data_IF_602443799857
#
_entry.id   IF_602443799857
#
_cell.length_a   1.000
_cell.length_b   1.000
_cell.length_c   1.000
_cell.angle_alpha   90.00
_cell.angle_beta   90.00
_cell.angle_gamma   90.00
#
_symmetry.space_group_name_H-M   'P 1'
#
loop_
_entity.id
_entity.type
_entity.pdbx_description
1 polymer ?
#
# COMPACT_ATOMS: atom_id res chain seq x y z
N UNK A 1 5.18 9.34 -21.44
CA UNK A 1 5.72 8.29 -22.93
C UNK A 1 6.31 9.22 -23.95
N UNK A 2 5.44 10.27 -24.15
CA UNK A 2 5.71 11.50 -25.69
C UNK A 2 7.25 11.84 -25.13
N UNK A 3 8.06 11.80 -24.21
CA UNK A 3 9.49 13.26 -23.65
C UNK A 3 10.67 12.05 -24.93
N UNK A 4 11.26 12.90 -25.27
CA UNK A 4 12.40 12.43 -25.54
C UNK A 4 13.11 11.74 -25.06
N UNK A 5 13.68 10.71 -24.44
CA UNK A 5 14.48 9.79 -23.61
C UNK A 5 15.82 10.25 -23.24
N UNK A 6 16.32 11.06 -24.08
CA UNK A 6 17.75 11.56 -24.22
C UNK A 6 17.78 13.13 -23.52
N UNK A 7 16.85 13.48 -22.82
CA UNK A 7 16.62 15.18 -22.17
C UNK A 7 15.56 14.82 -20.91
N UNK A 8 17.04 14.09 -20.29
CA UNK A 8 17.23 14.13 -18.83
C UNK A 8 16.35 15.33 -17.84
N UNK A 9 16.71 16.69 -18.24
CA UNK A 9 15.89 17.72 -17.47
C UNK A 9 14.17 18.03 -17.94
N UNK A 10 14.17 17.74 -18.87
CA UNK A 10 12.76 17.93 -19.41
C UNK A 10 11.73 16.56 -18.74
N UNK A 11 12.10 15.53 -18.73
CA UNK A 11 11.42 14.05 -17.86
C UNK A 11 11.62 14.30 -16.50
N UNK A 12 12.59 14.83 -16.16
CA UNK A 12 12.43 15.48 -14.27
C UNK A 12 11.75 16.59 -13.99
N UNK A 13 12.09 17.69 -14.77
CA UNK A 13 11.33 18.86 -14.65
C UNK A 13 9.60 18.32 -14.86
N UNK A 14 9.06 17.87 -15.70
CA UNK A 14 7.54 16.88 -15.95
C UNK A 14 7.61 16.05 -14.68
N UNK A 15 8.37 15.05 -14.69
CA UNK A 15 7.74 14.30 -12.93
C UNK A 15 7.67 15.70 -11.93
N UNK A 16 8.45 16.33 -12.09
CA UNK A 16 8.31 17.07 -10.93
C UNK A 16 7.36 18.22 -10.53
N UNK A 17 6.61 18.43 -11.83
CA UNK A 17 5.39 19.34 -11.91
C UNK A 17 4.73 18.52 -11.87
N UNK A 18 4.10 17.19 -12.08
CA UNK A 18 3.16 16.09 -12.06
C UNK A 18 3.01 15.87 -10.29
N UNK A 19 4.07 15.48 -9.82
CA UNK A 19 3.90 15.35 -8.23
C UNK A 19 3.97 16.63 -7.83
N UNK A 20 4.09 17.81 -8.04
CA UNK A 20 3.30 18.80 -7.37
C UNK A 20 2.34 19.14 -7.26
N UNK A 21 1.39 19.05 -8.46
CA UNK A 21 0.47 19.20 -8.60
C UNK A 21 -0.12 17.86 -8.02
N UNK A 22 0.22 16.69 -8.03
CA UNK A 22 -0.78 15.52 -7.18
C UNK A 22 -0.45 15.52 -5.55
N UNK A 23 0.72 16.31 -5.07
CA UNK A 23 0.89 16.92 -3.93
C UNK A 23 0.02 18.18 -3.75
N UNK A 24 -0.35 19.01 -4.22
CA UNK A 24 -1.39 20.04 -4.30
C UNK A 24 -2.69 19.95 -3.88
N UNK A 25 -2.58 18.86 -4.69
CA UNK A 25 -4.71 18.31 -4.96
C UNK A 25 -4.59 17.54 -4.07
N UNK A 26 -3.68 17.18 -3.09
CA UNK A 26 -3.21 15.84 -1.70
C UNK A 26 -4.01 17.09 -0.70
N UNK A 27 -2.95 18.02 -0.61
CA UNK A 27 -3.60 19.17 -0.10
C UNK A 27 -4.85 19.90 0.31
N UNK A 28 -5.25 19.93 -1.18
CA UNK A 28 -6.65 20.65 -1.02
C UNK A 28 -7.56 19.75 -1.10
N UNK A 29 -7.73 18.39 -1.25
CA UNK A 29 -8.69 17.37 -0.54
C UNK A 29 -8.77 17.60 1.09
N UNK A 30 -7.84 17.26 1.60
CA UNK A 30 -7.36 17.56 3.11
C UNK A 30 -7.95 18.54 3.96
N UNK A 31 -8.10 19.37 3.36
CA UNK A 31 -8.12 20.58 3.90
C UNK A 31 -9.41 21.36 3.43
N UNK A 32 -10.20 20.84 2.49
CA UNK A 32 -11.33 20.91 2.04
C UNK A 32 -12.38 19.96 2.30
N UNK A 33 -11.88 18.85 2.80
CA UNK A 33 -12.50 17.27 3.31
C UNK A 33 -13.76 18.40 4.83
N UNK A 34 -14.81 18.05 4.76
CA UNK A 34 -15.68 18.55 5.54
C UNK A 34 -16.49 17.48 6.79
N UNK A 35 -15.44 17.58 7.93
CA UNK A 35 -15.61 16.57 9.28
C UNK A 35 -16.63 16.29 9.62
N UNK A 36 -17.65 17.44 8.91
CA UNK A 36 -19.18 17.15 9.78
C UNK A 36 -19.75 16.44 9.02
N UNK A 37 -19.60 15.98 7.63
CA UNK A 37 -20.62 15.52 6.97
C UNK A 37 -20.21 13.76 7.06
N UNK A 38 -20.64 12.88 7.21
CA UNK A 38 -21.29 11.78 7.31
C UNK A 38 -21.14 11.03 6.02
N UNK A 39 -20.00 10.02 5.71
CA UNK A 39 -19.59 9.34 4.11
C UNK A 39 -18.53 9.64 3.46
N UNK A 40 -18.93 9.30 1.99
CA UNK A 40 -18.25 9.52 1.38
C UNK A 40 -18.34 11.19 0.72
N UNK A 41 -17.09 12.08 -0.09
CA UNK A 41 -16.98 13.35 -0.43
C UNK A 41 -16.19 13.06 -2.07
N UNK A 42 -16.62 14.19 -2.63
CA UNK A 42 -15.68 14.10 -3.95
C UNK A 42 -16.04 13.27 -4.87
N UNK A 43 -17.23 12.84 -5.07
CA UNK A 43 -17.99 11.54 -5.26
C UNK A 43 -17.85 12.40 -7.08
N UNK A 44 -17.48 10.61 -7.75
CA UNK A 44 -17.13 10.92 -9.08
C UNK A 44 -17.60 8.99 -9.77
N UNK A 45 -18.87 9.15 -10.50
CA UNK A 45 -19.13 8.41 -11.03
C UNK A 45 -19.08 7.79 -12.65
N UNK A 46 -18.40 6.76 -13.43
CA UNK A 46 -18.83 6.17 -14.69
C UNK A 46 -19.11 4.48 -14.81
N UNK A 47 -20.10 4.26 -15.39
CA UNK A 47 -20.27 2.47 -15.90
C UNK A 47 -19.10 2.82 -16.73
N UNK A 48 -18.16 1.47 -16.36
CA UNK A 48 -17.58 0.61 -17.44
C UNK A 48 -18.10 -0.53 -18.16
N UNK A 49 -18.69 -1.38 -17.06
CA UNK A 49 -19.11 -2.63 -17.79
C UNK A 49 -20.62 -3.37 -16.91
N UNK A 50 -21.50 -2.54 -17.39
CA UNK A 50 -22.93 -2.52 -16.88
C UNK A 50 -23.06 -3.92 -16.85
N UNK A 51 -23.08 -5.14 -17.37
CA UNK A 51 -23.16 -6.19 -17.55
C UNK A 51 -22.82 -6.81 -16.16
N UNK A 52 -21.75 -6.42 -15.75
CA UNK A 52 -20.97 -7.10 -14.56
C UNK A 52 -21.44 -6.19 -13.52
N UNK A 53 -21.96 -5.10 -13.38
CA UNK A 53 -21.73 -3.92 -12.59
C UNK A 53 -20.73 -3.33 -12.20
N UNK A 54 -19.89 -3.53 -12.94
CA UNK A 54 -18.46 -2.79 -12.73
C UNK A 54 -18.35 -1.07 -12.59
N UNK A 55 -17.81 -0.10 -12.13
CA UNK A 55 -18.41 1.10 -12.14
C UNK A 55 -16.94 1.07 -11.54
N UNK A 56 -16.49 2.78 -12.43
CA UNK A 56 -15.39 3.30 -12.53
C UNK A 56 -15.86 4.66 -11.13
N UNK A 57 -15.99 4.09 -9.77
CA UNK A 57 -16.39 4.83 -8.72
C UNK A 57 -15.20 5.19 -8.10
N UNK A 58 -15.33 6.60 -7.74
CA UNK A 58 -14.23 7.60 -6.96
C UNK A 58 -15.10 8.49 -6.07
N UNK A 59 -14.29 8.24 -4.38
CA UNK A 59 -14.54 8.94 -3.87
C UNK A 59 -13.85 8.93 -2.61
N UNK A 60 -13.85 9.98 -1.33
CA UNK A 60 -12.93 10.05 -0.54
C UNK A 60 -13.40 10.88 0.68
N UNK A 61 -13.36 9.49 2.02
CA UNK A 61 -14.00 9.19 3.21
C UNK A 61 -12.53 9.68 4.44
N UNK A 62 -13.06 10.03 5.49
CA UNK A 62 -12.26 10.30 6.23
C UNK A 62 -10.75 9.56 6.61
N UNK A 63 -10.35 8.34 5.79
CA UNK A 63 -9.56 7.65 6.47
C UNK A 63 -8.51 7.35 4.72
N UNK A 64 -9.28 7.91 3.89
CA UNK A 64 -8.82 7.98 2.27
C UNK A 64 -7.92 9.26 2.07
N UNK A 65 -9.00 10.44 2.82
CA UNK A 65 -8.17 11.75 2.85
C UNK A 65 -6.70 12.14 3.66
N UNK A 66 -6.45 11.06 4.40
CA UNK A 66 -5.55 11.24 5.32
C UNK A 66 -4.30 10.86 4.35
N UNK A 67 -4.89 9.11 4.08
CA UNK A 67 -3.92 8.41 3.02
C UNK A 67 -3.75 8.93 1.41
N UNK A 68 -4.54 10.02 0.96
CA UNK A 68 -4.11 10.26 -0.24
C UNK A 68 -3.00 12.16 0.16
N UNK A 69 -3.11 12.22 1.31
CA UNK A 69 -2.58 13.40 1.47
C UNK A 69 -0.84 13.00 1.94
N UNK A 70 -0.51 11.72 2.76
CA UNK A 70 -0.12 10.75 3.23
C UNK A 70 1.02 10.84 1.55
N UNK A 71 0.26 10.01 0.45
CA UNK A 71 0.83 10.15 -0.52
C UNK A 71 2.02 10.87 -1.62
N UNK A 72 0.57 12.25 -1.73
CA UNK A 72 1.50 13.54 -1.92
C UNK A 72 2.42 13.88 -1.92
N UNK A 73 2.33 13.81 -0.55
CA UNK A 73 4.01 13.88 0.25
C UNK A 73 4.91 13.56 -0.07
N UNK A 74 4.77 11.94 0.13
CA UNK A 74 6.15 11.16 -0.21
C UNK A 74 6.29 10.98 -1.48
N UNK A 75 5.10 11.08 -2.06
CA UNK A 75 5.06 11.30 -4.16
C UNK A 75 6.42 12.28 -4.26
N UNK A 76 6.18 13.22 -3.89
CA UNK A 76 6.94 14.50 -4.38
C UNK A 76 8.21 14.35 -3.60
N UNK A 77 8.35 14.15 -2.68
CA UNK A 77 9.45 13.78 -2.15
C UNK A 77 10.90 12.45 -2.70
N UNK A 78 10.02 11.97 -3.27
CA UNK A 78 10.56 10.71 -3.79
C UNK A 78 11.20 11.09 -5.42
N UNK A 79 10.09 11.85 -5.96
CA UNK A 79 10.34 12.36 -7.25
C UNK A 79 11.76 13.30 -7.37
N UNK A 80 12.28 13.98 -5.91
CA UNK A 80 13.00 14.68 -5.86
C UNK A 80 14.11 13.77 -5.17
N UNK A 81 14.07 13.06 -4.33
CA UNK A 81 15.73 12.03 -4.34
C UNK A 81 15.82 11.30 -5.32
N UNK A 82 14.65 10.90 -5.97
CA UNK A 82 14.89 10.87 -7.78
C UNK A 82 15.86 11.39 -8.23
N UNK A 83 16.59 12.61 -8.27
CA UNK A 83 16.77 13.71 -9.49
C UNK A 83 18.25 13.12 -10.18
N UNK A 84 18.65 12.34 -9.33
CA UNK A 84 20.77 12.05 -9.90
C UNK A 84 19.96 10.46 -11.06
N UNK A 85 18.89 9.95 -11.02
CA UNK A 85 19.07 8.77 -11.74
C UNK A 85 19.69 8.88 -13.12
N UNK A 86 20.44 8.21 -13.43
CA UNK A 86 20.81 8.34 -15.04
C UNK A 86 20.66 7.06 -15.73
N UNK A 87 20.54 5.65 -15.39
CA UNK A 87 20.50 4.90 -16.18
C UNK A 87 18.85 4.89 -16.45
N UNK A 88 18.56 4.60 -17.65
CA UNK A 88 17.02 4.58 -18.12
C UNK A 88 15.77 6.06 -17.31
N UNK A 89 16.23 7.19 -16.80
CA UNK A 89 15.33 7.88 -16.48
C UNK A 89 13.90 7.80 -16.74
N UNK A 90 13.70 8.11 -18.34
CA UNK A 90 12.13 8.09 -18.24
C UNK A 90 11.62 6.86 -17.93
N UNK A 91 11.82 5.45 -18.14
CA UNK A 91 11.11 4.33 -17.63
C UNK A 91 10.97 4.21 -16.20
N UNK A 92 11.92 4.63 -15.49
CA UNK A 92 12.02 4.84 -14.02
C UNK A 92 11.06 5.93 -13.74
N UNK A 93 10.81 6.92 -13.98
CA UNK A 93 9.99 7.89 -13.51
C UNK A 93 8.20 7.73 -13.96
N UNK A 94 8.50 6.25 -15.51
CA UNK A 94 6.83 6.04 -15.73
C UNK A 94 6.47 5.09 -15.08
N UNK A 95 7.23 4.49 -14.84
CA UNK A 95 7.28 3.42 -13.86
C UNK A 95 6.70 3.47 -12.33
N UNK A 96 7.15 4.38 -11.71
CA UNK A 96 7.24 5.17 -10.19
C UNK A 96 5.73 6.47 -10.33
N UNK A 97 5.44 7.33 -11.53
CA UNK A 97 3.88 7.57 -11.48
C UNK A 97 2.65 6.24 -11.76
N UNK A 98 3.06 5.24 -12.63
CA UNK A 98 2.03 4.37 -12.58
C UNK A 98 2.06 3.43 -11.35
N UNK A 99 2.87 2.98 -10.53
CA UNK A 99 3.16 2.64 -8.94
C UNK A 99 2.03 3.72 -7.93
N UNK A 100 2.73 5.16 -8.30
CA UNK A 100 1.92 5.65 -7.34
C UNK A 100 0.04 6.43 -7.98
N UNK A 101 -0.04 6.18 -9.16
CA UNK A 101 -1.07 6.52 -9.59
C UNK A 101 -1.94 5.02 -8.86
N UNK A 102 -1.40 3.47 -9.11
CA UNK A 102 -1.82 2.22 -8.67
C UNK A 102 -2.17 2.95 -7.05
N UNK A 103 -1.44 3.11 -6.28
CA UNK A 103 -1.84 4.05 -4.86
C UNK A 103 -2.42 4.62 -4.54
N UNK A 104 -2.75 6.08 -5.46
CA UNK A 104 -3.57 6.84 -5.07
C UNK A 104 -5.39 6.00 -5.66
N UNK A 105 -5.52 5.37 -6.86
CA UNK A 105 -6.45 4.80 -7.11
C UNK A 105 -7.27 3.70 -6.13
N UNK A 106 -6.41 2.96 -5.24
CA UNK A 106 -6.57 1.92 -4.24
C UNK A 106 -7.51 3.04 -3.02
N UNK A 107 -6.51 4.45 -2.90
CA UNK A 107 -7.21 5.00 -1.79
C UNK A 107 -8.68 5.64 -1.92
N UNK A 108 -8.98 6.20 -3.12
CA UNK A 108 -10.11 6.76 -3.52
C UNK A 108 -11.38 6.30 -4.72
N UNK A 109 -11.17 4.74 -4.90
CA UNK A 109 -11.98 3.64 -4.92
C UNK A 109 -13.00 3.38 -4.51
N UNK A 110 -14.26 3.77 -4.78
CA UNK A 110 -15.45 2.83 -4.19
C UNK A 110 -16.33 1.69 -5.24
N UNK A 111 -15.40 1.13 -5.35
CA UNK A 111 -15.80 0.11 -6.47
C UNK A 111 -14.34 -1.22 -6.10
N UNK A 112 -15.14 -2.15 -5.22
CA UNK A 112 -14.35 -3.62 -5.10
C UNK A 112 -13.34 -3.88 -5.90
N UNK A 113 -13.90 -4.02 -7.05
CA UNK A 113 -13.10 -4.19 -8.70
C UNK A 113 -11.79 -3.53 -9.22
N UNK A 114 -12.39 -2.21 -8.88
CA UNK A 114 -11.07 -1.02 -9.14
C UNK A 114 -10.15 -1.14 -7.97
N UNK A 115 -10.33 -1.00 -6.80
CA UNK A 115 -10.07 -0.89 -5.85
C UNK A 115 -8.76 -2.10 -5.75
N UNK A 116 -8.98 -3.53 -6.25
CA UNK A 116 -8.43 -4.24 -6.44
C UNK A 116 -7.29 -4.22 -7.91
N UNK A 117 -8.40 -3.76 -8.72
CA UNK A 117 -7.59 -3.17 -9.93
C UNK A 117 -5.81 -2.01 -9.95
N UNK A 118 -6.57 -1.15 -8.95
CA UNK A 118 -5.59 -0.20 -8.70
C UNK A 118 -4.35 -0.98 -7.56
N UNK A 119 -4.60 -1.94 -6.64
CA UNK A 119 -3.82 -2.45 -5.95
C UNK A 119 -2.98 -3.50 -7.06
N UNK A 120 -2.85 -4.07 -8.13
CA UNK A 120 -2.33 -4.52 -9.02
C UNK A 120 -1.46 -3.97 -10.00
N UNK A 121 -2.21 -2.93 -10.41
CA UNK A 121 -1.42 -1.66 -11.14
C UNK A 121 -0.29 -1.34 -9.60
N UNK A 122 -0.04 -1.32 -8.57
CA UNK A 122 0.67 -0.67 -7.81
C UNK A 122 2.34 -1.81 -7.91
N UNK A 123 1.39 -3.15 -7.84
CA UNK A 123 2.29 -4.16 -7.69
C UNK A 123 3.59 -4.30 -8.99
N UNK A 124 2.89 -4.41 -10.24
CA UNK A 124 3.71 -5.22 -11.08
C UNK A 124 5.17 -3.82 -11.52
N UNK A 125 4.75 -2.31 -11.83
CA UNK A 125 5.66 -1.12 -11.31
C UNK A 125 7.11 -1.42 -10.28
N UNK A 126 6.26 -2.04 -9.11
CA UNK A 126 7.01 -1.71 -7.94
C UNK A 126 8.12 -3.22 -7.81
N UNK A 127 8.14 -4.45 -8.90
CA UNK A 127 8.51 -5.26 -9.09
C UNK A 127 9.70 -4.96 -9.98
N UNK A 128 9.61 -4.29 -10.82
CA UNK A 128 10.13 -3.37 -12.61
C UNK A 128 11.28 -2.70 -11.74
N UNK A 129 10.55 -1.89 -10.41
CA UNK A 129 12.04 -0.76 -9.94
C UNK A 129 12.89 -1.31 -9.25
N UNK A 130 12.99 -2.09 -8.71
CA UNK A 130 13.38 -3.13 -7.71
C UNK A 130 14.38 -3.76 -8.78
N UNK A 131 13.82 -4.46 -9.77
CA UNK A 131 14.57 -5.78 -10.18
C UNK A 131 15.88 -4.77 -11.58
N UNK A 132 15.00 -3.66 -11.70
CA UNK A 132 16.56 -3.35 -12.77
C UNK A 132 17.20 -2.14 -11.88
N UNK A 133 16.12 -1.09 -11.07
CA UNK A 133 17.15 -0.11 -10.57
C UNK A 133 17.78 -0.33 -8.89
N UNK A 134 17.27 -1.66 -8.36
CA UNK A 134 17.85 -1.67 -7.52
C UNK A 134 19.01 -2.24 -7.24
N UNK A 135 19.52 -2.22 -5.62
CA UNK A 135 20.89 -3.11 -5.24
C UNK A 135 20.47 -4.25 -4.86
N UNK A 136 21.47 -5.45 -4.72
CA UNK A 136 22.11 -6.18 -4.07
C UNK A 136 23.13 -6.41 -2.77
N UNK A 137 22.42 -6.85 -1.94
CA UNK A 137 23.15 -6.75 -0.71
C UNK A 137 23.97 -8.20 -0.44
N UNK A 138 25.47 -8.09 -0.46
CA UNK A 138 26.66 -8.80 0.30
C UNK A 138 26.39 -8.83 1.98
N UNK A 139 26.05 -10.12 2.30
CA UNK A 139 26.39 -10.63 3.64
C UNK A 139 27.73 -11.19 4.05
N UNK A 140 28.53 -11.68 3.05
CA UNK A 140 29.69 -12.14 3.13
C UNK A 140 29.83 -13.34 2.91
N UNK A 141 28.63 -14.35 3.62
CA UNK A 141 28.28 -15.14 3.42
C UNK A 141 26.99 -15.69 2.66
N UNK A 142 26.28 -15.19 1.98
CA UNK A 142 26.11 -15.05 0.70
C UNK A 142 25.48 -13.49 0.59
N UNK A 143 25.05 -13.92 -1.13
CA UNK A 143 24.45 -12.49 -2.08
C UNK A 143 23.17 -12.57 -2.09
N UNK A 144 22.56 -11.48 -1.21
CA UNK A 144 21.03 -11.31 -2.12
C UNK A 144 20.84 -10.48 -2.66
N UNK A 145 20.63 -11.17 -3.98
CA UNK A 145 20.30 -10.28 -5.23
C UNK A 145 19.34 -9.49 -5.53
N UNK A 146 19.33 -8.26 -5.81
CA UNK A 146 18.31 -7.50 -6.59
C UNK A 146 16.82 -8.04 -6.95
N UNK A 147 17.18 -9.19 -7.51
CA UNK A 147 16.38 -10.09 -8.96
C UNK A 147 15.50 -10.99 -8.00
N UNK A 148 16.36 -11.31 -6.61
CA UNK A 148 15.98 -12.57 -5.79
C UNK A 148 14.77 -11.61 -4.94
N UNK A 149 15.01 -10.38 -4.29
CA UNK A 149 14.19 -9.58 -3.57
C UNK A 149 12.68 -8.93 -4.37
N UNK A 150 13.13 -8.65 -5.40
CA UNK A 150 11.78 -8.51 -6.59
C UNK A 150 11.14 -9.58 -6.88
N UNK A 151 11.82 -10.79 -7.29
CA UNK A 151 10.66 -12.33 -7.67
C UNK A 151 10.22 -12.22 -6.21
N UNK A 152 10.58 -12.64 -5.16
CA UNK A 152 9.81 -12.63 -3.71
C UNK A 152 9.16 -12.16 -3.32
N UNK A 153 9.30 -10.29 -3.54
CA UNK A 153 8.28 -9.65 -3.30
C UNK A 153 7.07 -10.15 -4.38
N UNK A 154 7.11 -10.05 -5.22
CA UNK A 154 5.82 -10.33 -6.13
C UNK A 154 5.18 -11.43 -6.05
N UNK A 155 6.48 -12.60 -5.92
CA UNK A 155 5.50 -14.00 -6.03
C UNK A 155 4.51 -13.85 -4.30
N UNK A 156 5.06 -13.36 -3.60
CA UNK A 156 4.66 -12.99 -2.21
C UNK A 156 2.52 -12.62 -1.89
N UNK A 157 2.92 -10.88 -2.75
CA UNK A 157 1.87 -10.34 -3.20
C UNK A 157 0.38 -11.30 -3.96
N UNK A 158 1.41 -11.61 -5.03
CA UNK A 158 0.73 -12.13 -5.69
C UNK A 158 0.02 -13.32 -5.46
N UNK A 159 0.28 -14.18 -3.96
CA UNK A 159 -0.12 -15.09 -3.70
C UNK A 159 -1.10 -14.81 -2.35
N UNK A 160 -0.77 -13.43 -2.16
CA UNK A 160 -2.08 -12.69 -1.50
C UNK A 160 -3.12 -12.55 -2.14
N UNK A 161 -2.91 -11.60 -3.34
CA UNK A 161 -4.46 -11.51 -4.31
C UNK A 161 -4.86 -12.53 -4.50
N UNK A 162 -4.31 -13.22 -4.80
CA UNK A 162 -5.38 -15.00 -5.27
C UNK A 162 -6.12 -15.17 -4.04
N UNK A 163 -5.62 -15.02 -2.81
CA UNK A 163 -7.01 -15.10 -1.55
C UNK A 163 -7.66 -14.05 -1.87
N UNK A 164 -7.21 -12.61 -2.01
CA UNK A 164 -8.27 -11.25 -2.13
C UNK A 164 -9.24 -11.60 -2.95
N UNK A 165 -8.52 -11.97 -4.36
CA UNK A 165 -9.99 -12.40 -5.50
C UNK A 165 -10.95 -13.51 -4.94
N UNK A 166 -10.60 -14.48 -4.49
CA UNK A 166 -11.66 -15.60 -4.12
C UNK A 166 -12.11 -14.90 -3.48
N UNK A 167 -12.05 -14.22 -2.19
CA UNK A 167 -13.07 -13.54 -1.58
C UNK A 167 -13.85 -12.15 -2.15
N UNK A 168 -13.34 -11.46 -3.31
CA UNK A 168 -14.00 -10.64 -3.95
C UNK A 168 -14.99 -11.18 -4.52
N UNK A 169 -15.02 -12.20 -5.45
CA UNK A 169 -16.22 -13.28 -6.45
C UNK A 169 -16.69 -13.83 -5.79
N UNK A 170 -16.22 -14.59 -3.99
CA UNK A 170 -17.91 -15.05 -3.31
C UNK A 170 -18.27 -13.55 -2.84
N UNK A 171 -18.07 -12.93 -2.32
CA UNK A 171 -18.66 -11.83 -1.87
C UNK A 171 -20.26 -10.94 -2.84
N UNK A 172 -19.19 -10.99 -4.55
CA UNK A 172 -19.89 -10.53 -5.73
C UNK A 172 -21.11 -11.16 -5.50
N UNK A 173 -20.86 -13.02 -5.84
CA UNK A 173 -21.86 -13.70 -6.35
C UNK A 173 -23.20 -13.78 -5.01
N UNK A 174 -22.52 -14.14 -3.95
CA UNK A 174 -23.24 -14.04 -2.29
C UNK A 174 -24.14 -12.87 -2.25
N UNK A 175 -24.22 -11.48 -2.78
CA UNK A 175 -24.29 -10.44 -3.00
C UNK A 175 -25.32 -10.11 -4.07
N UNK A 176 -25.53 -11.60 -4.84
CA UNK A 176 -26.39 -11.23 -5.99
C UNK A 176 -26.20 -10.78 -7.52
N UNK A 177 -24.72 -10.62 -7.63
CA UNK A 177 -24.14 -10.49 -8.99
C UNK A 177 -24.42 -9.48 -9.71
N UNK A 178 -24.74 -7.71 -8.81
CA UNK A 178 -24.93 -6.49 -9.37
C UNK A 178 -24.42 -5.66 -9.18
N UNK A 179 -23.47 -5.73 -8.79
CA UNK A 179 -22.45 -4.40 -8.10
C UNK A 179 -21.36 -4.84 -7.19
N UNK A 180 -20.15 -4.37 -7.50
CA UNK A 180 -18.57 -4.06 -6.92
C UNK A 180 -19.07 -2.65 -5.88
N UNK A 181 -19.65 -1.96 -6.26
CA UNK A 181 -19.89 -0.75 -5.12
C UNK A 181 -20.09 -1.38 -3.64
N UNK A 182 -18.47 -0.96 -2.81
CA UNK A 182 -18.42 -1.14 -1.75
C UNK A 182 -19.98 -1.17 -0.93
N UNK A 183 -20.91 0.24 -1.01
CA UNK A 183 -22.01 0.26 -0.20
C UNK A 183 -23.02 -0.55 -0.85
N UNK A 184 -23.21 -1.27 -1.80
CA UNK A 184 -24.16 -2.01 -2.24
C UNK A 184 -23.42 -3.67 -1.69
N UNK A 185 -22.11 -4.18 -1.86
CA UNK A 185 -21.90 -5.07 -0.92
C UNK A 185 -21.89 -5.35 0.45
N UNK A 186 -21.59 -3.95 1.15
CA UNK A 186 -21.90 -3.80 2.53
C UNK A 186 -23.05 -3.94 3.40
N UNK A 187 -23.90 -3.10 2.16
CA UNK A 187 -25.55 -3.36 2.52
C UNK A 187 -26.14 -5.19 2.26
N UNK A 188 -25.36 -6.07 1.95
CA UNK A 188 -26.14 -6.84 1.13
C UNK A 188 -25.96 -8.05 2.46
N UNK A 189 -27.27 -8.81 2.47
CA UNK A 189 -27.53 -9.93 3.51
C UNK A 189 -26.56 -11.28 2.91
N UNK A 190 -25.46 -11.51 4.03
CA UNK A 190 -24.19 -12.36 4.05
C UNK A 190 -24.86 -13.24 5.42
N UNK A 191 -24.73 -14.53 5.17
CA UNK A 191 -24.96 -15.59 6.47
C UNK A 191 -23.74 -15.61 6.86
N UNK A 192 -23.39 -16.11 8.88
CA UNK A 192 -22.57 -15.63 9.53
C UNK A 192 -21.95 -16.99 9.19
N UNK A 193 -22.07 -17.92 8.79
CA UNK A 193 -21.20 -19.05 8.34
C UNK A 193 -20.76 -18.87 7.26
N UNK A 194 -20.96 -17.73 6.07
CA UNK A 194 -20.38 -17.51 5.00
C UNK A 194 -19.12 -16.36 5.29
N UNK A 195 -19.62 -14.96 6.03
CA UNK A 195 -18.72 -13.93 6.74
C UNK A 195 -17.59 -14.74 7.04
N UNK A 196 -18.03 -15.73 8.04
CA UNK A 196 -16.36 -16.55 8.99
C UNK A 196 -15.56 -17.45 8.25
N UNK A 197 -16.01 -17.61 6.89
CA UNK A 197 -15.28 -18.73 5.91
C UNK A 197 -14.54 -17.65 5.22
N UNK A 198 -15.37 -16.60 4.61
CA UNK A 198 -14.52 -15.70 3.49
C UNK A 198 -13.90 -14.64 4.00
N UNK A 199 -14.14 -14.23 5.22
CA UNK A 199 -13.54 -12.83 5.63
C UNK A 199 -11.67 -13.27 6.03
N UNK A 200 -11.10 -14.49 6.71
CA UNK A 200 -9.78 -14.70 6.39
C UNK A 200 -9.31 -14.73 5.05
N UNK A 201 -10.03 -14.58 4.20
CA UNK A 201 -9.00 -14.36 2.92
C UNK A 201 -8.83 -13.38 2.74
N UNK A 202 -9.68 -11.99 2.56
CA UNK A 202 -9.25 -10.65 2.79
C UNK A 202 -8.45 -10.59 3.59
N UNK A 203 -8.63 -11.10 4.80
CA UNK A 203 -7.50 -10.56 6.01
C UNK A 203 -6.19 -10.84 5.63
N UNK A 204 -5.97 -12.23 5.48
CA UNK A 204 -4.68 -13.04 4.91
C UNK A 204 -4.07 -11.97 3.81
N UNK A 205 -4.62 -12.29 2.88
CA UNK A 205 -4.26 -11.79 1.38
C UNK A 205 -3.80 -9.86 1.49
N UNK A 206 -4.61 -8.97 2.40
CA UNK A 206 -4.71 -7.75 2.53
C UNK A 206 -3.44 -7.97 3.67
N UNK A 207 -3.08 -8.47 4.90
CA UNK A 207 -2.44 -8.93 5.90
C UNK A 207 -0.92 -9.02 5.30
N UNK A 208 -0.84 -9.86 4.21
CA UNK A 208 0.04 -10.32 3.34
C UNK A 208 0.85 -9.12 2.82
N UNK A 209 0.43 -8.46 2.43
CA UNK A 209 0.62 -6.90 1.94
C UNK A 209 0.96 -5.92 2.72
N UNK A 210 0.04 -5.98 4.07
CA UNK A 210 0.76 -5.19 4.88
C UNK A 210 1.65 -5.75 5.46
N UNK A 211 2.41 -6.92 5.56
CA UNK A 211 3.61 -7.78 6.25
C UNK A 211 3.39 -8.26 7.41
N UNK A 212 2.22 -8.65 7.28
CA UNK A 212 1.72 -9.94 8.15
C UNK A 212 2.23 -11.15 8.69
N UNK A 213 2.94 -11.03 9.92
CA UNK A 213 3.82 -12.58 10.30
C UNK A 213 2.42 -13.42 10.01
N UNK A 214 3.22 -14.57 9.53
CA UNK A 214 4.57 -15.32 8.86
C UNK A 214 5.22 -14.68 7.90
N UNK A 215 4.12 -13.95 7.03
CA UNK A 215 4.31 -14.10 5.34
C UNK A 215 5.13 -12.40 5.21
N UNK A 216 5.55 -11.85 6.06
CA UNK A 216 5.94 -10.67 6.26
C UNK A 216 7.81 -10.43 5.13
N UNK A 217 8.12 -11.53 5.11
CA UNK A 217 9.60 -11.45 4.88
C UNK A 217 10.09 -11.01 3.71
N UNK A 218 9.40 -10.96 3.11
CA UNK A 218 9.47 -10.18 1.73
C UNK A 218 9.75 -8.83 1.28
N UNK A 219 8.84 -8.11 2.84
CA UNK A 219 9.06 -6.45 2.75
C UNK A 219 10.15 -6.21 3.50
N UNK A 220 11.04 -6.42 4.06
CA UNK A 220 12.23 -5.79 4.74
C UNK A 220 13.37 -6.33 3.16
N UNK A 221 13.29 -7.39 3.06
CA UNK A 221 13.84 -7.98 1.46
C UNK A 221 13.82 -6.66 1.00
N UNK A 222 12.66 -6.43 0.25
CA UNK A 222 12.16 -5.28 -0.75
C UNK A 222 12.60 -4.29 -0.42
N UNK A 223 12.01 -4.20 0.52
CA UNK A 223 12.82 -2.49 1.07
C UNK A 223 14.17 -2.07 1.03
N UNK A 224 15.26 -3.06 1.38
CA UNK A 224 16.91 -2.87 1.25
C UNK A 224 17.04 -2.91 -0.45
N UNK A 225 16.42 -3.85 -1.24
CA UNK A 225 16.64 -3.93 -2.40
C UNK A 225 16.21 -2.31 -3.53
N UNK A 226 15.17 -2.18 -2.78
CA UNK A 226 14.62 -1.18 -3.99
C UNK A 226 15.29 0.29 -4.26
N UNK A 227 15.32 1.01 -4.95
CA UNK A 227 16.00 2.79 -4.96
C UNK A 227 15.20 3.14 -4.12
N UNK A 228 16.29 4.01 -3.30
CA UNK A 228 15.61 5.16 -2.07
C UNK A 228 14.33 5.83 -2.71
N UNK A 229 13.93 6.38 -3.34
CA UNK A 229 12.46 6.33 -3.77
C UNK A 229 11.51 5.24 -3.75
N UNK A 230 11.75 4.48 -4.34
CA UNK A 230 11.01 3.50 -4.51
C UNK A 230 10.70 2.76 -2.90
N UNK A 231 11.77 2.59 -2.55
CA UNK A 231 11.67 2.33 -0.68
C UNK A 231 10.79 3.40 0.37
N UNK A 232 11.16 4.54 -0.31
CA UNK A 232 10.23 5.33 0.32
C UNK A 232 8.64 5.61 0.29
N UNK A 233 8.15 5.26 -0.78
CA UNK A 233 6.54 4.85 -1.23
C UNK A 233 6.18 3.28 -0.77
N UNK A 234 7.05 2.70 -1.19
CA UNK A 234 7.01 1.24 -0.36
C UNK A 234 6.55 0.93 1.03
N UNK A 235 7.75 1.41 1.93
CA UNK A 235 7.48 1.40 3.43
C UNK A 235 6.37 2.69 3.41
N UNK A 236 6.46 4.05 3.22
CA UNK A 236 5.71 5.08 3.85
C UNK A 236 4.06 4.73 3.34
N UNK A 237 4.05 4.17 1.70
CA UNK A 237 2.72 4.06 1.87
C UNK A 237 1.63 2.69 0.79
N UNK A 238 2.64 2.01 0.05
CA UNK A 238 2.38 0.63 -0.02
C UNK A 238 1.79 -0.32 1.06
N UNK A 239 2.16 -0.49 2.03
CA UNK A 239 1.97 -1.41 3.01
C UNK A 239 0.98 -0.79 3.73
N UNK A 240 0.56 0.16 3.33
CA UNK A 240 -0.64 0.65 4.23
C UNK A 240 -1.81 0.78 3.43
N UNK A 241 -1.97 -0.07 2.08
CA UNK A 241 -3.01 -0.68 1.25
C UNK A 241 -3.41 -1.84 1.54
N UNK A 242 -2.61 -2.74 2.14
CA UNK A 242 -3.11 -3.85 2.72
C UNK A 242 -4.24 -3.11 4.28
N UNK A 243 -3.23 -2.30 5.22
CA UNK A 243 -3.69 -2.30 6.43
C UNK A 243 -5.55 -1.62 5.67
N UNK A 244 -5.51 -0.65 4.93
CA UNK A 244 -6.84 -0.09 4.58
C UNK A 244 -7.42 -1.63 3.64
N UNK A 245 -6.91 -2.15 3.05
CA UNK A 245 -8.00 -3.10 2.46
C UNK A 245 -8.96 -4.42 3.43
N UNK A 246 -8.04 -4.48 4.58
CA UNK A 246 -8.38 -5.05 5.81
C UNK A 246 -9.34 -4.47 6.60
N UNK A 247 -9.65 -2.74 6.60
CA UNK A 247 -10.82 -2.05 7.32
C UNK A 247 -11.70 -2.05 6.29
N UNK A 248 -11.51 -1.71 5.04
CA UNK A 248 -12.63 -2.04 3.90
C UNK A 248 -13.31 -3.87 3.93
N UNK A 249 -12.59 -4.76 3.89
CA UNK A 249 -13.52 -5.83 4.28
C UNK A 249 -13.98 -6.15 5.35
N UNK A 250 -13.68 -5.11 6.52
CA UNK A 250 -15.01 -5.36 7.91
C UNK A 250 -16.01 -4.38 7.25
N UNK A 251 -15.60 -3.67 6.39
CA UNK A 251 -17.35 -3.05 6.21
C UNK A 251 -18.13 -4.00 5.32
N UNK A 252 -17.53 -4.86 4.66
CA UNK A 252 -18.48 -5.92 3.70
C UNK A 252 -18.67 -6.97 4.41
N UNK A 253 -18.08 -7.59 5.56
CA UNK A 253 -18.52 -8.87 6.11
C UNK A 253 -18.03 -8.61 7.74
N UNK A 254 -19.07 -7.64 8.22
CA UNK A 254 -18.58 -7.42 9.83
C UNK A 254 -18.62 -8.46 10.99
N UNK A 255 -19.48 -9.71 10.50
CA UNK A 255 -19.50 -10.48 11.48
C UNK A 255 -18.27 -11.91 11.48
N UNK A 256 -17.47 -11.68 10.20
CA UNK A 256 -16.41 -12.17 9.92
C UNK A 256 -15.21 -11.41 10.68
N UNK A 257 -15.13 -10.35 10.73
CA UNK A 257 -14.55 -9.48 11.36
C UNK A 257 -14.21 -9.76 12.35
N UNK A 258 -15.60 -9.86 13.25
CA UNK A 258 -16.18 -10.08 15.02
C UNK A 258 -15.40 -11.59 14.96
N UNK A 259 -15.02 -12.46 14.82
CA UNK A 259 -14.52 -14.03 14.52
C UNK A 259 -13.36 -14.06 14.34
N UNK A 260 -12.67 -12.93 13.71
CA UNK A 260 -11.26 -13.17 13.43
C UNK A 260 -10.51 -11.87 13.99
N UNK A 261 -10.75 -11.31 14.42
CA UNK A 261 -9.79 -9.95 15.34
C UNK A 261 -9.25 -10.49 16.02
N UNK A 262 -9.38 -11.38 16.93
CA UNK A 262 -8.73 -12.42 18.15
C UNK A 262 -7.41 -12.77 17.49
N UNK A 263 -7.14 -13.23 16.22
CA UNK A 263 -6.55 -13.95 15.84
C UNK A 263 -5.45 -12.62 15.20
N UNK A 264 -6.50 -11.45 14.46
CA UNK A 264 -5.43 -10.67 14.12
C UNK A 264 -4.89 -9.54 15.08
N UNK A 265 -5.22 -9.66 16.12
CA UNK A 265 -5.03 -8.87 17.32
C UNK A 265 -3.43 -10.23 17.43
N UNK A 266 -3.41 -11.45 18.21
CA UNK A 266 -2.76 -12.03 18.26
C UNK A 266 -0.97 -12.07 17.26
N UNK A 267 -1.63 -11.71 15.85
CA UNK A 267 -0.71 -12.16 14.99
C UNK A 267 -0.11 -10.86 14.81
N UNK A 268 -0.52 -9.74 14.85
CA UNK A 268 -0.20 -8.27 15.35
C UNK A 268 0.68 -7.99 16.35
N UNK A 269 0.70 -8.80 18.06
CA UNK A 269 1.13 -9.12 18.52
C UNK A 269 2.61 -9.28 18.00
N UNK A 270 2.59 -10.44 17.62
CA UNK A 270 3.52 -10.81 17.29
C UNK A 270 4.83 -10.41 16.24
N UNK A 271 4.04 -9.76 14.95
CA UNK A 271 4.58 -8.70 14.55
C UNK A 271 5.38 -7.55 15.05
N UNK A 272 4.62 -7.10 16.33
CA UNK A 272 5.78 -6.02 17.33
C UNK A 272 6.32 -6.47 17.83
N UNK A 273 6.37 -7.18 18.71
CA UNK A 273 7.67 -8.47 19.20
C UNK A 273 8.65 -8.87 18.22
N UNK A 274 8.78 -9.50 17.20
CA UNK A 274 9.27 -10.44 16.03
C UNK A 274 9.97 -9.59 15.86
N UNK A 275 9.23 -7.92 14.72
CA UNK A 275 9.76 -7.02 13.88
C UNK A 275 10.92 -6.07 14.52
N UNK A 276 10.54 -5.62 16.15
CA UNK A 276 11.38 -4.80 16.92
C UNK A 276 12.42 -5.68 17.52
N UNK A 277 12.65 -6.84 17.68
CA UNK A 277 14.04 -7.78 17.91
C UNK A 277 14.57 -7.98 16.66
N UNK A 278 13.87 -8.40 15.48
CA UNK A 278 14.66 -8.86 14.16
C UNK A 278 15.54 -7.29 13.64
N UNK A 279 14.87 -6.04 14.09
CA UNK A 279 15.25 -4.68 13.65
C UNK A 279 16.56 -4.33 14.26
N UNK A 280 16.47 -4.44 16.04
CA UNK A 280 17.88 -4.19 16.49
C UNK A 280 18.73 -5.45 16.70
N UNK A 281 18.82 -6.65 15.73
CA UNK A 281 19.99 -7.40 15.39
C UNK A 281 20.15 -7.10 14.49
N UNK A 282 19.43 -6.15 13.43
CA UNK A 282 20.78 -5.77 11.95
C UNK A 282 21.41 -4.98 11.89
N UNK A 283 22.31 -5.04 11.06
CA UNK A 283 23.83 -4.67 10.88
C UNK A 283 24.07 -3.06 9.89
N UNK A 284 22.75 -3.51 8.83
CA UNK A 284 22.38 -2.70 7.48
C UNK A 284 21.26 -1.93 7.86
N UNK A 285 21.12 -0.44 7.37
CA UNK A 285 20.77 0.59 8.13
C UNK A 285 19.32 0.24 7.24
N UNK A 286 19.13 0.10 6.05
CA UNK A 286 17.91 -0.28 5.53
C UNK A 286 17.33 -1.57 6.06
N UNK A 287 17.97 -2.96 6.35
CA UNK A 287 17.26 -3.79 7.18
C UNK A 287 16.63 -3.17 8.30
N UNK A 288 17.24 -2.72 9.34
CA UNK A 288 16.74 -2.10 10.67
C UNK A 288 15.36 -1.46 10.26
N UNK A 289 14.96 -0.55 9.56
CA UNK A 289 13.91 0.38 8.79
C UNK A 289 12.76 -0.38 8.58
N UNK A 290 13.49 -1.83 7.71
CA UNK A 290 12.34 -2.58 7.21
C UNK A 290 11.96 -3.83 8.30
N UNK A 291 12.44 -4.21 8.87
CA UNK A 291 12.29 -5.13 10.33
C UNK A 291 11.12 -3.88 11.18
N UNK A 292 11.93 -2.91 11.43
CA UNK A 292 10.96 -1.43 12.07
C UNK A 292 9.50 -1.47 11.58
N UNK A 293 9.33 -1.49 10.11
CA UNK A 293 8.26 -1.30 9.56
C UNK A 293 7.11 -2.37 9.23
N UNK A 294 8.16 -3.82 10.16
CA UNK A 294 7.27 -5.03 10.55
C UNK A 294 6.17 -4.51 11.75
N UNK A 295 6.93 -4.40 12.92
CA UNK A 295 6.48 -4.02 13.69
C UNK A 295 5.73 -2.75 13.84
N UNK A 296 6.00 -1.66 13.18
CA UNK A 296 4.65 -0.65 13.41
C UNK A 296 3.76 -0.94 12.66
N UNK A 297 3.56 -1.75 11.48
CA UNK A 297 2.59 -2.60 11.13
C UNK A 297 1.31 -3.39 11.64
N UNK A 298 2.54 -4.22 12.60
CA UNK A 298 1.88 -5.26 13.86
C UNK A 298 0.70 -3.76 14.83
N UNK A 299 1.17 -3.00 15.00
CA UNK A 299 0.48 -1.95 15.86
C UNK A 299 -0.99 -1.77 14.91
N UNK A 300 -0.78 -1.29 13.74
CA UNK A 300 -1.70 -0.57 12.81
C UNK A 300 -2.72 -1.94 12.78
N UNK A 301 -2.38 -3.36 12.50
CA UNK A 301 -2.99 -4.57 12.38
C UNK A 301 -3.89 -4.84 13.88
N UNK A 302 -3.02 -4.28 14.83
CA UNK A 302 -4.00 -4.53 16.13
C UNK A 302 -4.86 -3.27 16.85
N UNK A 303 -4.37 -2.17 15.91
CA UNK A 303 -5.77 -1.15 16.18
C UNK A 303 -6.69 -1.24 15.48
N UNK A 304 -6.61 -2.15 14.31
CA UNK A 304 -7.92 -2.16 13.05
C UNK A 304 -8.42 -3.37 13.84
N UNK A 305 -7.63 -4.15 14.72
CA UNK A 305 -8.37 -5.42 14.80
C UNK A 305 -9.32 -5.18 16.55
N UNK A 306 -9.12 -3.82 17.01
CA UNK A 306 -10.07 -3.62 17.94
C UNK A 306 -11.99 -3.56 17.89
N UNK A 307 -12.06 -3.09 16.13
CA UNK A 307 -13.44 -2.98 15.78
C UNK A 307 -14.36 -1.50 15.99
N UNK A 308 -13.14 -0.89 17.22
CA UNK A 308 -13.58 0.36 18.25
C UNK A 308 -13.17 1.62 16.73
N UNK A 309 -13.55 2.98 17.09
CA UNK A 309 -13.03 3.86 16.53
C UNK A 309 -12.12 4.73 16.90
N UNK A 310 -11.94 4.23 18.56
CA UNK A 310 -10.71 4.35 19.01
C UNK A 310 -9.25 3.94 18.45
N UNK A 311 -9.51 2.88 18.23
CA UNK A 311 -8.34 1.95 17.97
C UNK A 311 -8.56 2.16 16.29
N UNK A 312 -9.36 1.81 15.75
CA UNK A 312 -9.05 2.20 14.37
C UNK A 312 -8.68 3.20 13.83
N UNK A 313 -9.23 4.61 14.34
CA UNK A 313 -8.63 6.13 14.59
C UNK A 313 -6.74 5.83 14.99
N UNK A 314 -6.78 5.25 15.99
CA UNK A 314 -5.21 5.28 16.43
C UNK A 314 -4.48 4.67 15.52
N UNK A 315 -4.92 3.81 14.68
CA UNK A 315 -4.38 2.70 13.48
C UNK A 315 -3.87 3.95 12.15
N UNK A 316 -5.03 4.27 12.03
CA UNK A 316 -5.05 5.39 10.64
C UNK A 316 -3.96 6.44 11.09
N UNK A 317 -4.10 6.80 12.30
CA UNK A 317 -2.95 8.12 12.80
C UNK A 317 -1.49 7.44 12.84
N UNK A 318 -1.60 6.30 12.95
CA UNK A 318 0.05 5.28 12.91
C UNK A 318 0.31 5.00 11.15
N UNK A 319 -0.58 4.44 10.22
CA UNK A 319 -0.17 4.76 9.34
C UNK A 319 -0.03 5.94 8.58
N UNK A 320 -0.48 6.79 9.15
CA UNK A 320 -0.15 8.41 8.68
C UNK A 320 1.61 8.61 9.21
N UNK A 321 1.76 8.64 10.70
CA UNK A 321 2.90 9.16 11.23
C UNK A 321 4.11 7.52 10.86
N UNK A 322 3.95 6.86 10.84
CA UNK A 322 4.88 5.52 10.13
C UNK A 322 5.21 6.04 9.10
N UNK A 323 4.34 6.30 7.93
CA UNK A 323 5.09 6.60 6.39
C UNK A 323 5.76 7.82 6.37
N UNK A 324 5.20 9.27 7.00
CA UNK A 324 6.25 9.87 6.79
C UNK A 324 7.40 9.65 7.41
N UNK A 325 7.62 9.02 8.36
CA UNK A 325 8.96 8.87 9.35
C UNK A 325 9.41 7.60 8.37
N UNK A 326 9.24 6.56 8.08
CA UNK A 326 9.99 5.52 7.10
C UNK A 326 10.34 6.22 5.69
N UNK A 327 9.65 7.02 4.99
CA UNK A 327 10.26 7.63 3.94
C UNK A 327 11.10 8.61 4.45
N UNK A 328 11.19 9.81 5.21
CA UNK A 328 12.33 10.31 5.84
C UNK A 328 13.58 9.45 6.25
N UNK A 329 13.20 8.19 7.18
CA UNK A 329 14.76 7.37 7.14
C UNK A 329 15.12 6.61 6.07
N UNK A 330 14.32 6.53 5.04
CA UNK A 330 15.01 5.87 3.43
C UNK A 330 15.46 6.81 3.15
N UNK A 331 15.38 8.09 3.30
CA UNK A 331 15.80 9.21 2.05
C UNK A 331 16.84 9.68 2.57
N UNK A 332 17.09 9.60 4.24
CA UNK A 332 18.60 9.87 5.04
C UNK A 332 19.25 8.88 4.70
N UNK A 333 18.81 7.50 4.90
CA UNK A 333 19.74 6.77 4.51
C UNK A 333 20.17 6.15 3.16
N UNK A 334 19.38 7.03 2.37
CA UNK A 334 19.86 6.99 1.11
C UNK A 334 20.88 8.00 0.70
N UNK A 335 20.94 9.28 1.12
CA UNK A 335 21.95 10.12 1.20
C UNK A 335 23.39 9.73 1.84
N UNK A 336 22.97 8.80 2.96
CA UNK A 336 24.68 8.28 3.61
C UNK A 336 24.97 7.72 2.88
N UNK A 337 24.26 6.57 1.91
CA UNK A 337 24.67 5.62 1.19
C UNK A 337 25.59 5.76 0.25
N UNK A 338 25.18 7.16 -0.15
CA UNK A 338 25.46 7.56 -1.71
C UNK A 338 26.84 8.20 -1.30
N UNK A 339 27.09 8.78 0.20
CA UNK A 339 28.31 9.24 0.22
C UNK A 339 29.42 8.62 1.15
N UNK A 340 29.17 7.44 1.21
CA UNK A 340 30.05 6.53 1.67
C UNK A 340 30.48 4.89 1.30
N UNK A 341 29.46 5.14 0.35
CA UNK A 341 29.84 3.70 -0.60
C UNK A 341 29.87 4.59 -2.09
#
# INVERSE_FOLDING_TARGET
MFLPSRNYSLIRGYSTIVAGISALLSFYVFFTYDHTLSGVQFESSFEWLPLLGIEYSLGIDGISAVMVLLTGIVYIAGVLVSWNIEHRPKDFFVLYLLLVAGVYGVFISQDLFFFFFFYELAVVPMYLLIAVWGSSSDFGTFLRTKEYSALKLMLMLVAGSVLVWLAIFAVYVESGGGSFAFSNLGNAEYTHGFQRFFFPFFMLGFGLLAGLWPFHTWSPDGHVAAPTAVSMVHAGVLMKLGAYGVIRSMEILPAGAEDWMPVLIGLGTVNVIYGAFSAMSQRDLKYVIGYSSVSHMGYVLMGIATLDAMGVGGAVLQMFSHGIMTALFFAVVGVIYHNTH
#
